data_IF_750492959218
#
_entry.id   IF_750492959218
#
_cell.length_a   1.000
_cell.length_b   1.000
_cell.length_c   1.000
_cell.angle_alpha   90.00
_cell.angle_beta   90.00
_cell.angle_gamma   90.00
#
_symmetry.space_group_name_H-M   'P 1'
#
loop_
_entity.id
_entity.type
_entity.pdbx_description
1 polymer ?
#
# COMPACT_ATOMS: atom_id res chain seq x y z
N UNK A 1 14.52 -63.24 42.48
CA UNK A 1 14.25 -62.16 42.30
C UNK A 1 13.03 -61.79 41.54
N UNK A 2 12.10 -61.69 41.83
CA UNK A 2 10.68 -62.02 41.66
C UNK A 2 10.45 -60.06 40.68
N UNK A 3 10.98 -60.48 39.32
CA UNK A 3 9.96 -58.81 39.08
C UNK A 3 8.79 -58.40 38.76
N UNK A 4 8.20 -57.19 40.01
CA UNK A 4 6.67 -57.29 39.78
C UNK A 4 6.15 -56.40 38.56
N UNK A 5 5.62 -57.01 37.92
CA UNK A 5 5.08 -56.43 36.68
C UNK A 5 4.33 -55.42 36.58
N UNK A 6 3.58 -55.04 37.97
CA UNK A 6 3.10 -53.58 38.45
C UNK A 6 3.87 -52.83 38.28
N UNK A 7 5.19 -52.99 38.81
CA UNK A 7 6.09 -51.80 39.31
C UNK A 7 6.98 -51.17 37.58
N UNK A 8 6.74 -52.56 36.94
CA UNK A 8 6.94 -52.04 35.43
C UNK A 8 6.32 -51.22 34.52
N UNK A 9 4.94 -51.21 34.45
CA UNK A 9 3.90 -50.93 33.67
C UNK A 9 3.47 -49.38 33.93
N UNK A 10 4.05 -49.56 35.78
CA UNK A 10 3.92 -48.05 36.30
C UNK A 10 5.03 -47.07 35.80
N UNK A 11 6.15 -47.46 35.62
CA UNK A 11 7.66 -46.52 35.46
C UNK A 11 7.28 -46.39 33.83
N UNK A 12 6.75 -47.31 33.01
CA UNK A 12 7.01 -46.94 31.77
C UNK A 12 5.24 -45.71 31.28
N UNK A 13 4.26 -46.19 31.91
CA UNK A 13 3.13 -45.15 32.11
C UNK A 13 3.59 -43.84 32.79
N UNK A 14 4.50 -43.08 33.87
CA UNK A 14 4.88 -42.31 34.07
C UNK A 14 5.70 -41.62 32.94
N UNK A 15 6.83 -42.38 32.51
CA UNK A 15 7.75 -41.74 31.80
C UNK A 15 6.65 -41.08 30.23
N UNK A 16 6.06 -41.94 29.90
CA UNK A 16 5.17 -41.79 28.93
C UNK A 16 4.44 -40.46 29.10
N UNK A 17 3.44 -40.40 30.20
CA UNK A 17 2.99 -39.22 30.44
C UNK A 17 4.12 -37.78 30.50
N UNK A 18 5.42 -38.13 30.89
CA UNK A 18 6.54 -37.20 31.36
C UNK A 18 7.15 -36.54 29.68
N UNK A 19 6.87 -37.71 28.59
CA UNK A 19 7.57 -37.89 27.35
C UNK A 19 6.46 -36.62 27.08
N UNK A 20 4.99 -36.88 26.47
CA UNK A 20 3.99 -35.92 26.59
C UNK A 20 3.61 -34.94 26.65
N UNK A 21 4.14 -34.21 28.45
CA UNK A 21 4.13 -33.08 29.05
C UNK A 21 5.20 -32.37 27.97
N UNK A 22 6.21 -32.80 28.05
CA UNK A 22 7.41 -31.78 27.45
C UNK A 22 7.68 -31.58 26.16
N UNK A 23 6.50 -32.79 25.25
CA UNK A 23 6.59 -32.26 23.31
C UNK A 23 4.93 -31.29 23.98
N UNK A 24 4.13 -31.05 24.43
CA UNK A 24 3.05 -30.21 24.64
C UNK A 24 3.44 -28.60 23.88
N UNK A 25 4.20 -27.97 25.09
CA UNK A 25 5.27 -27.02 24.87
C UNK A 25 5.60 -26.13 23.53
N UNK A 26 6.12 -27.38 22.77
CA UNK A 26 6.37 -27.72 21.41
C UNK A 26 5.12 -27.22 20.61
N UNK A 27 4.12 -27.40 20.34
CA UNK A 27 3.17 -27.67 19.50
C UNK A 27 2.56 -26.11 19.54
N UNK A 28 2.75 -25.15 20.45
CA UNK A 28 2.26 -23.64 20.16
C UNK A 28 2.72 -22.46 19.78
N UNK A 29 3.52 -22.69 18.29
CA UNK A 29 3.86 -21.80 17.83
C UNK A 29 2.88 -20.78 17.41
N UNK A 30 2.76 -19.49 17.52
CA UNK A 30 1.83 -18.40 17.45
C UNK A 30 2.11 -18.60 15.90
N UNK A 31 0.81 -18.88 14.96
CA UNK A 31 1.17 -18.81 13.55
C UNK A 31 1.02 -17.58 13.31
N UNK A 32 1.89 -17.05 12.82
CA UNK A 32 1.83 -15.19 12.06
C UNK A 32 1.62 -15.20 10.55
N UNK A 33 0.39 -14.19 10.39
CA UNK A 33 0.23 -14.10 9.03
C UNK A 33 0.28 -12.47 8.08
N UNK A 34 0.07 -12.29 7.40
CA UNK A 34 -0.08 -11.14 6.81
C UNK A 34 -1.05 -11.13 5.90
N UNK A 35 -1.49 -9.93 6.37
CA UNK A 35 -2.78 -9.07 5.89
C UNK A 35 -2.97 -7.53 5.23
N UNK A 36 -3.94 -7.31 4.20
CA UNK A 36 -3.89 -5.96 3.88
C UNK A 36 -4.83 -5.41 4.77
N UNK A 37 -4.22 -4.45 5.85
CA UNK A 37 -5.62 -3.83 6.36
C UNK A 37 -5.48 -1.86 5.68
N UNK A 38 -7.12 -2.18 6.28
CA UNK A 38 -7.28 -0.48 5.61
C UNK A 38 -7.28 0.25 7.02
N UNK A 39 -6.54 0.94 6.91
CA UNK A 39 -5.98 2.35 8.00
C UNK A 39 -7.67 3.09 8.52
N UNK A 40 -8.10 3.13 9.73
CA UNK A 40 -9.45 3.40 10.24
C UNK A 40 -9.28 4.71 9.95
N UNK A 41 -7.95 5.64 9.84
CA UNK A 41 -8.22 7.30 10.03
C UNK A 41 -8.14 7.98 8.64
N UNK A 42 -7.48 6.99 7.06
CA UNK A 42 -7.27 7.30 5.70
C UNK A 42 -8.03 6.28 5.18
N UNK A 43 -9.42 6.46 4.77
CA UNK A 43 -9.37 5.34 4.29
C UNK A 43 -9.44 5.31 2.66
N UNK A 44 -8.35 4.44 2.04
CA UNK A 44 -7.75 4.62 1.06
C UNK A 44 -6.48 4.24 1.02
N UNK A 45 -5.77 4.32 2.39
CA UNK A 45 -4.36 3.80 2.65
C UNK A 45 -4.34 2.22 2.84
N UNK A 46 -4.05 1.16 2.15
CA UNK A 46 -3.78 0.02 2.29
C UNK A 46 -2.33 -0.02 3.02
N UNK A 47 -2.27 -1.16 3.88
CA UNK A 47 -0.58 -1.27 3.99
C UNK A 47 -0.71 -2.90 4.92
N UNK A 48 0.50 -4.00 4.64
CA UNK A 48 0.59 -5.08 4.84
C UNK A 48 1.28 -5.19 6.35
N UNK A 49 0.57 -5.71 7.51
CA UNK A 49 0.97 -5.40 8.88
C UNK A 49 0.77 -7.36 9.15
N UNK A 50 1.80 -7.52 10.08
CA UNK A 50 1.85 -9.14 10.58
C UNK A 50 0.83 -9.05 12.11
N UNK A 51 0.11 -10.46 11.51
CA UNK A 51 -0.57 -10.58 12.72
C UNK A 51 -0.63 -11.66 12.55
N UNK A 52 -0.73 -11.83 14.51
CA UNK A 52 -1.55 -13.39 14.92
C UNK A 52 -2.90 -13.75 13.96
N UNK A 53 -2.97 -15.58 14.07
CA UNK A 53 -3.64 -16.24 13.33
C UNK A 53 -5.04 -16.04 14.26
N UNK A 54 -5.41 -15.49 15.36
CA UNK A 54 -6.28 -15.58 16.60
C UNK A 54 -6.86 -14.08 16.15
N UNK A 55 -6.36 -13.14 15.71
CA UNK A 55 -6.47 -11.50 15.56
C UNK A 55 -7.38 -11.39 14.09
N UNK A 56 -6.97 -12.70 13.02
CA UNK A 56 -7.68 -12.51 11.89
C UNK A 56 -9.21 -12.13 11.62
N UNK A 57 -10.03 -13.12 12.53
CA UNK A 57 -11.37 -13.02 12.20
C UNK A 57 -11.27 -11.27 12.45
N UNK A 58 -11.21 -10.79 13.55
CA UNK A 58 -11.34 -9.33 13.84
C UNK A 58 -11.35 -8.85 12.63
N UNK A 59 -9.95 -8.82 11.89
CA UNK A 59 -9.57 -8.11 10.71
C UNK A 59 -10.43 -7.96 9.87
N UNK A 60 -10.87 -8.93 9.14
CA UNK A 60 -11.25 -9.62 7.91
C UNK A 60 -13.16 -8.84 8.16
N UNK A 61 -13.71 -9.08 9.48
CA UNK A 61 -14.94 -8.50 10.30
C UNK A 61 -14.87 -7.13 9.31
N UNK A 62 -13.89 -6.25 9.49
CA UNK A 62 -14.03 -4.71 9.18
C UNK A 62 -13.36 -4.54 7.64
N UNK A 63 -13.28 -5.45 7.14
CA UNK A 63 -12.99 -5.49 5.84
C UNK A 63 -11.29 -5.51 5.20
N UNK A 64 -10.39 -5.88 6.27
CA UNK A 64 -8.73 -6.04 5.86
C UNK A 64 -8.77 -7.83 5.18
N UNK A 65 -8.44 -7.66 4.23
CA UNK A 65 -7.47 -8.82 3.45
C UNK A 65 -6.84 -9.86 3.76
N UNK A 66 -6.70 -10.94 3.73
CA UNK A 66 -5.95 -12.11 3.69
C UNK A 66 -4.65 -12.22 2.87
N UNK A 67 -3.49 -12.36 3.21
CA UNK A 67 -2.09 -11.89 2.57
C UNK A 67 -1.39 -10.16 2.92
N UNK A 68 -0.39 -10.54 2.25
CA UNK A 68 0.40 -8.82 2.04
C UNK A 68 -0.79 -8.26 1.21
N UNK A 69 -0.66 -6.99 1.31
CA UNK A 69 -1.89 -5.88 0.37
C UNK A 69 -1.06 -6.51 -1.15
N UNK A 70 -1.94 -6.33 -2.05
CA UNK A 70 -1.29 -6.83 -3.79
C UNK A 70 -0.44 -5.63 -4.28
N UNK A 71 1.08 -5.76 -5.10
CA UNK A 71 1.57 -4.95 -5.03
C UNK A 71 1.00 -4.20 -6.79
N UNK A 72 -0.61 -3.54 -6.34
CA UNK A 72 -1.07 -3.14 -7.48
C UNK A 72 -0.33 -1.93 -6.98
N UNK A 73 0.44 -1.58 -7.77
CA UNK A 73 1.45 -0.49 -7.84
C UNK A 73 0.37 1.27 -7.64
N UNK A 74 -0.68 1.19 -7.76
CA UNK A 74 -1.74 2.13 -7.91
C UNK A 74 -2.29 2.57 -5.98
N UNK A 75 -2.26 1.78 -4.79
CA UNK A 75 -2.59 2.28 -4.13
C UNK A 75 -1.57 3.02 -2.90
N UNK A 76 -0.63 3.48 -3.27
CA UNK A 76 0.86 4.11 -2.70
C UNK A 76 0.87 5.31 -3.23
N UNK A 77 0.32 5.71 -4.48
CA UNK A 77 0.10 7.27 -4.97
C UNK A 77 -1.22 7.62 -5.19
N UNK A 78 -1.68 8.57 -4.13
CA UNK A 78 -2.61 9.25 -4.28
C UNK A 78 -2.44 10.07 -5.20
N UNK A 79 -3.21 10.39 -6.42
CA UNK A 79 -3.47 11.42 -7.15
C UNK A 79 -4.21 11.81 -7.37
N UNK A 80 -4.72 13.32 -7.29
CA UNK A 80 -6.55 13.62 -7.72
C UNK A 80 -6.02 14.87 -8.27
N UNK A 81 -6.80 15.05 -9.61
CA UNK A 81 -7.29 16.13 -10.30
C UNK A 81 -8.43 16.79 -10.07
N UNK A 82 -8.39 17.93 -9.51
CA UNK A 82 -9.76 18.42 -9.48
C UNK A 82 -9.97 20.31 -9.46
N UNK A 83 -11.16 20.81 -10.01
CA UNK A 83 -12.38 19.82 -10.54
C UNK A 83 -11.98 19.72 -11.94
N UNK A 84 -12.08 18.12 -12.74
CA UNK A 84 -12.00 17.58 -13.98
C UNK A 84 -12.93 17.17 -14.74
N UNK A 85 -13.67 17.61 -15.49
CA UNK A 85 -13.22 18.90 -16.20
C UNK A 85 -13.33 20.24 -15.63
N UNK A 86 -12.34 21.22 -15.80
CA UNK A 86 -12.16 22.43 -15.61
C UNK A 86 -12.35 23.81 -16.38
N UNK A 87 -13.13 24.55 -15.80
CA UNK A 87 -12.75 26.05 -16.59
C UNK A 87 -11.40 27.06 -16.87
N UNK A 88 -11.40 27.46 -15.47
CA UNK A 88 -10.06 28.55 -15.75
C UNK A 88 -8.72 28.02 -15.17
N UNK A 89 -8.84 26.94 -14.44
CA UNK A 89 -7.64 26.51 -13.14
C UNK A 89 -8.41 25.45 -12.28
N UNK A 90 -7.72 24.00 -12.20
CA UNK A 90 -7.63 22.84 -11.47
C UNK A 90 -6.43 22.47 -10.34
N UNK A 91 -6.94 21.81 -10.22
CA UNK A 91 -5.67 21.52 -8.68
C UNK A 91 -5.39 19.94 -8.93
N UNK A 92 -3.81 20.00 -8.86
CA UNK A 92 -3.55 18.58 -9.55
C UNK A 92 -2.33 18.12 -7.68
N UNK A 93 -3.84 17.48 -6.82
CA UNK A 93 -2.90 16.87 -5.50
C UNK A 93 -2.88 15.50 -5.46
N UNK A 94 -1.38 15.73 -4.90
CA UNK A 94 -0.86 14.20 -4.33
C UNK A 94 -0.34 14.30 -3.02
N UNK A 95 -0.01 12.75 -2.57
CA UNK A 95 0.29 12.41 -1.59
C UNK A 95 1.82 11.56 -1.87
N UNK A 96 2.79 12.26 -0.75
CA UNK A 96 4.13 11.56 -0.75
C UNK A 96 4.16 10.23 0.40
N UNK A 97 4.34 9.26 0.63
CA UNK A 97 5.01 8.59 2.21
C UNK A 97 6.17 8.19 2.41
N UNK A 98 7.28 8.33 1.08
CA UNK A 98 8.14 8.60 1.34
C UNK A 98 9.18 9.37 0.73
N UNK A 99 10.57 9.24 0.47
CA UNK A 99 11.42 10.80 0.07
C UNK A 99 11.12 10.07 -1.73
N UNK A 100 10.92 11.00 -2.67
CA UNK A 100 11.01 10.76 -4.07
C UNK A 100 11.24 12.03 -4.88
N UNK A 101 11.74 11.88 -5.68
CA UNK A 101 11.78 12.83 -6.91
C UNK A 101 10.89 13.05 -7.94
N UNK A 102 10.00 13.87 -7.76
CA UNK A 102 8.67 14.22 -8.77
C UNK A 102 8.25 14.67 -9.76
N UNK A 103 7.98 14.09 -11.09
CA UNK A 103 8.24 15.25 -12.48
C UNK A 103 6.99 15.11 -12.95
N UNK A 104 6.24 16.29 -13.52
CA UNK A 104 5.63 16.22 -13.59
C UNK A 104 5.32 17.25 -15.34
N UNK A 105 4.52 16.48 -15.81
CA UNK A 105 4.53 16.92 -17.21
C UNK A 105 3.00 17.29 -18.07
N UNK A 106 3.43 18.20 -18.97
CA UNK A 106 1.80 18.03 -19.78
C UNK A 106 2.42 17.69 -21.04
N UNK A 107 1.18 17.25 -22.00
CA UNK A 107 1.32 16.45 -23.09
C UNK A 107 0.03 16.86 -23.55
N UNK A 108 0.27 17.16 -24.93
CA UNK A 108 -0.93 16.85 -26.28
C UNK A 108 -1.57 15.88 -26.16
N UNK A 109 -2.35 15.89 -27.29
CA UNK A 109 -3.33 14.49 -27.47
C UNK A 109 -2.37 13.60 -28.54
N UNK A 110 -1.32 13.91 -28.99
CA UNK A 110 -0.25 13.27 -30.15
C UNK A 110 0.65 13.11 -29.14
N UNK A 111 0.66 13.40 -28.29
CA UNK A 111 2.09 13.01 -27.33
C UNK A 111 3.01 13.70 -26.83
N UNK A 112 2.82 14.99 -27.73
CA UNK A 112 4.10 15.80 -27.97
C UNK A 112 3.72 16.03 -26.63
N UNK A 113 5.16 16.46 -25.54
CA UNK A 113 5.77 17.37 -24.17
C UNK A 113 5.30 18.78 -24.83
N UNK A 114 4.35 19.30 -23.76
CA UNK A 114 4.30 20.77 -24.12
C UNK A 114 4.73 21.54 -22.96
N UNK A 115 4.64 20.86 -21.51
CA UNK A 115 5.51 21.57 -20.54
C UNK A 115 6.03 20.87 -19.37
N UNK A 116 6.91 21.46 -18.49
CA UNK A 116 7.23 20.52 -17.58
C UNK A 116 6.76 21.27 -16.46
N UNK A 117 6.23 21.45 -15.41
CA UNK A 117 5.58 21.87 -14.44
C UNK A 117 6.41 21.52 -12.73
N UNK A 118 6.63 20.17 -12.81
CA UNK A 118 7.54 19.82 -11.29
C UNK A 118 8.87 18.46 -11.93
N UNK A 119 9.89 19.22 -11.35
CA UNK A 119 11.04 18.41 -11.25
C UNK A 119 12.18 18.71 -10.25
N UNK A 120 11.16 17.81 -9.15
CA UNK A 120 11.77 17.85 -7.76
C UNK A 120 11.94 16.90 -7.13
N UNK A 121 13.04 16.86 -6.09
CA UNK A 121 12.96 15.72 -4.64
C UNK A 121 12.13 16.58 -3.76
N UNK A 122 11.40 15.67 -3.22
CA UNK A 122 10.53 16.03 -2.45
C UNK A 122 10.53 14.98 -1.20
N UNK A 123 10.50 15.35 0.48
CA UNK A 123 10.23 14.82 1.49
C UNK A 123 8.38 14.04 1.69
N UNK A 124 8.12 13.14 2.22
CA UNK A 124 6.91 13.03 2.60
C UNK A 124 6.35 13.99 3.12
N UNK A 125 5.16 14.11 2.57
CA UNK A 125 3.99 14.98 2.42
C UNK A 125 2.71 15.31 1.50
N UNK A 126 2.17 15.91 1.75
CA UNK A 126 0.96 16.74 0.58
C UNK A 126 1.05 17.95 0.03
N UNK A 127 0.73 17.80 -1.42
CA UNK A 127 1.39 18.55 -2.21
C UNK A 127 -0.01 18.89 -3.33
N UNK A 128 -0.01 20.12 -3.01
CA UNK A 128 -1.28 20.71 -4.37
C UNK A 128 -0.69 21.59 -5.05
N UNK A 129 -0.99 21.62 -6.46
CA UNK A 129 0.05 22.10 -7.26
C UNK A 129 -1.37 22.96 -8.24
N UNK A 130 -1.66 24.17 -8.36
CA UNK A 130 -2.23 25.07 -9.33
C UNK A 130 -1.83 24.95 -10.53
N UNK A 131 -3.37 24.78 -11.45
CA UNK A 131 -2.94 24.93 -12.80
C UNK A 131 -3.84 25.18 -13.83
N UNK A 132 -3.50 25.91 -14.76
CA UNK A 132 -3.84 26.62 -15.68
C UNK A 132 -3.61 26.69 -16.96
N UNK A 133 -4.19 26.41 -18.15
CA UNK A 133 -3.48 25.90 -19.57
C UNK A 133 -3.51 27.50 -20.06
N UNK A 134 -3.58 28.44 -20.00
CA UNK A 134 -3.53 29.43 -20.35
C UNK A 134 -2.05 30.30 -19.85
N UNK A 135 -1.90 30.12 -19.06
CA UNK A 135 -0.76 30.74 -18.20
C UNK A 135 0.29 30.01 -18.97
N UNK A 136 0.50 29.12 -19.83
CA UNK A 136 1.77 28.15 -20.46
C UNK A 136 1.63 28.92 -21.92
N UNK A 137 0.25 29.10 -22.55
CA UNK A 137 -0.33 29.29 -24.13
C UNK A 137 -0.81 28.02 -24.49
N UNK A 138 -1.01 26.93 -23.91
CA UNK A 138 -1.37 25.94 -23.89
C UNK A 138 -3.37 26.49 -24.32
N UNK A 139 -3.48 25.97 -25.98
CA UNK A 139 -4.52 25.38 -26.26
C UNK A 139 -5.81 25.11 -25.36
N UNK A 140 -7.12 25.37 -25.57
CA UNK A 140 -7.75 24.98 -24.87
C UNK A 140 -8.54 23.10 -25.28
N UNK A 141 -8.76 22.67 -24.37
CA UNK A 141 -9.40 20.78 -24.56
C UNK A 141 -8.45 19.92 -23.73
N UNK A 142 -8.51 18.64 -24.48
CA UNK A 142 -7.85 17.63 -24.00
C UNK A 142 -6.57 17.51 -23.53
N UNK A 143 -6.12 17.45 -22.38
CA UNK A 143 -4.08 16.86 -22.52
C UNK A 143 -4.09 16.04 -21.70
N UNK A 144 -2.90 16.07 -21.42
CA UNK A 144 -2.46 14.77 -20.81
C UNK A 144 -1.32 15.14 -19.77
N UNK A 145 -1.94 15.10 -18.45
CA UNK A 145 -0.86 15.09 -17.46
C UNK A 145 -0.07 13.47 -17.46
N UNK A 146 1.41 14.02 -16.86
CA UNK A 146 2.51 12.36 -16.81
C UNK A 146 2.98 12.96 -15.45
N UNK A 147 2.83 12.14 -14.30
CA UNK A 147 3.51 12.07 -13.20
C UNK A 147 4.47 11.34 -12.84
N UNK A 148 6.01 11.55 -12.69
CA UNK A 148 6.44 10.10 -12.96
C UNK A 148 7.33 10.21 -10.75
N UNK A 149 7.17 9.48 -10.46
CA UNK A 149 7.67 9.27 -8.93
C UNK A 149 9.01 8.48 -8.78
N UNK A 150 10.11 8.83 -8.82
CA UNK A 150 11.25 8.12 -8.97
C UNK A 150 11.43 7.67 -7.26
N UNK A 151 11.77 6.82 -6.75
CA UNK A 151 11.97 6.41 -5.09
C UNK A 151 13.91 5.92 -5.17
N UNK A 152 14.51 5.38 -4.14
CA UNK A 152 15.86 5.06 -4.32
C UNK A 152 15.72 3.88 -5.12
N UNK A 153 14.52 3.10 -4.79
CA UNK A 153 14.40 1.22 -5.51
C UNK A 153 14.02 1.67 -7.21
N UNK A 154 12.66 1.93 -7.22
CA UNK A 154 12.14 1.98 -8.50
C UNK A 154 10.87 3.65 -8.98
N UNK A 155 11.13 3.62 -10.07
CA UNK A 155 10.08 4.83 -10.80
C UNK A 155 8.91 4.62 -11.27
N UNK A 156 7.30 4.90 -10.36
CA UNK A 156 6.66 5.29 -11.17
C UNK A 156 5.84 5.80 -11.84
N UNK A 157 5.18 5.44 -13.02
CA UNK A 157 4.60 6.85 -13.95
C UNK A 157 2.60 6.37 -13.85
N UNK A 158 2.52 7.35 -13.47
CA UNK A 158 0.78 7.87 -13.70
C UNK A 158 0.40 8.90 -14.97
N UNK A 159 -1.02 8.67 -15.61
CA UNK A 159 -1.42 9.22 -16.36
C UNK A 159 -2.95 10.04 -15.75
N UNK A 160 -2.80 11.24 -15.92
CA UNK A 160 -4.11 11.51 -16.22
C UNK A 160 -4.68 12.56 -17.11
N UNK A 161 -6.09 12.33 -17.53
CA UNK A 161 -6.55 13.32 -18.38
C UNK A 161 -6.64 14.49 -17.93
N UNK A 162 -6.52 15.61 -18.56
CA UNK A 162 -7.00 17.34 -18.45
C UNK A 162 -7.96 17.59 -19.39
N UNK A 163 -9.14 17.77 -18.81
CA UNK A 163 -10.31 18.52 -19.70
C UNK A 163 -10.23 20.00 -19.42
N UNK A 164 -9.83 21.03 -19.96
CA UNK A 164 -10.60 22.46 -20.26
C UNK A 164 -11.57 22.51 -21.01
N UNK A 165 -12.51 23.35 -20.49
CA UNK A 165 -13.77 23.67 -20.66
C UNK A 165 -13.99 25.31 -21.30
N UNK A 166 -12.79 26.05 -21.33
CA UNK A 166 -12.87 27.48 -21.41
C UNK A 166 -13.07 27.35 -23.49
#
# INVERSE_FOLDING_TARGET
MKIDGQTIIRRFLLGAIFAILILLPFAMQAQKLNICHLSPGDPGVMHTIEIERNALKNHVDHGDYMGPCKEDEQNYFSLKVAPNPYFERTFIQYTLYEPANIKMEIYDQIGKRIKLLVDSDLEPGKYSHEFNALDFGISHGIHFLRVMRKTAEKEFVHFERLVDLH
#
